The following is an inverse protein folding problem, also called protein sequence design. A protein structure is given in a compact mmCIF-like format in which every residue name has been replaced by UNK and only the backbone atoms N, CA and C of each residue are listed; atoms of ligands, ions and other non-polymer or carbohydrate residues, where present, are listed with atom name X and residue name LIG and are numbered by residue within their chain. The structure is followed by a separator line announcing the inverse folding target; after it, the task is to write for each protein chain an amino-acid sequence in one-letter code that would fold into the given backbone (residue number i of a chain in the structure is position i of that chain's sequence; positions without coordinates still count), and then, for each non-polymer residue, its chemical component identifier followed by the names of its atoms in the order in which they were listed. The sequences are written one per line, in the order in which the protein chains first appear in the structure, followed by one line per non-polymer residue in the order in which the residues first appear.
data_IF_921601437629
#
_entry.id   IF_921601437629
#
_cell.length_a   1.000
_cell.length_b   1.000
_cell.length_c   1.000
_cell.angle_alpha   90.00
_cell.angle_beta   90.00
_cell.angle_gamma   90.00
#
_symmetry.space_group_name_H-M   'P 1'
#
loop_
_entity.id
_entity.type
_entity.pdbx_description
1 polymer ?
#
# COMPACT_ATOMS: atom_id res chain seq x y z
N UNK A 1 10.24 43.13 -29.15
CA UNK A 1 10.13 42.17 -27.81
C UNK A 1 8.36 41.42 -27.37
N UNK A 2 7.54 41.72 -27.61
CA UNK A 2 6.38 41.21 -27.46
C UNK A 2 6.48 39.29 -27.70
N UNK A 3 6.88 39.26 -28.57
CA UNK A 3 6.85 37.34 -29.15
C UNK A 3 7.72 37.02 -27.99
N UNK A 4 8.81 37.23 -27.23
CA UNK A 4 9.50 37.20 -26.27
C UNK A 4 8.36 36.74 -25.33
N UNK A 5 7.85 38.27 -24.67
CA UNK A 5 7.03 38.04 -23.43
C UNK A 5 6.29 37.04 -23.18
N UNK A 6 5.25 36.55 -24.49
CA UNK A 6 4.68 35.65 -24.32
C UNK A 6 5.19 33.98 -24.70
N UNK A 7 6.20 33.92 -25.37
CA UNK A 7 7.18 32.54 -24.60
C UNK A 7 7.47 32.06 -23.58
N UNK A 8 8.28 33.38 -22.77
CA UNK A 8 8.60 33.06 -21.35
C UNK A 8 6.63 32.77 -20.87
N UNK A 9 5.83 33.62 -20.83
CA UNK A 9 4.35 33.21 -20.28
C UNK A 9 3.80 31.67 -20.46
N UNK A 10 3.83 31.33 -21.92
CA UNK A 10 3.79 29.96 -22.13
C UNK A 10 4.67 28.97 -21.06
N UNK A 11 5.81 28.99 -21.17
CA UNK A 11 7.04 28.32 -20.86
C UNK A 11 6.67 28.06 -19.32
N UNK A 12 6.14 29.41 -18.47
CA UNK A 12 5.78 29.26 -17.09
C UNK A 12 4.66 28.54 -16.51
N UNK A 13 3.45 28.92 -17.35
CA UNK A 13 2.43 28.22 -16.70
C UNK A 13 2.79 26.87 -17.50
N UNK A 14 3.34 26.14 -18.51
CA UNK A 14 3.35 24.82 -18.69
C UNK A 14 4.13 24.32 -17.72
N UNK A 15 5.38 25.12 -17.05
CA UNK A 15 6.20 24.39 -15.96
C UNK A 15 5.13 23.97 -14.88
N UNK A 16 4.46 25.18 -14.50
CA UNK A 16 3.18 25.44 -13.68
C UNK A 16 2.24 23.88 -13.86
N UNK A 17 1.97 23.75 -15.01
CA UNK A 17 0.91 22.55 -15.03
C UNK A 17 1.74 21.29 -15.01
N UNK A 18 3.12 21.22 -15.76
CA UNK A 18 3.26 20.23 -15.35
C UNK A 18 3.95 19.86 -13.72
N UNK A 19 4.34 20.78 -13.05
CA UNK A 19 4.22 20.74 -11.42
C UNK A 19 3.19 20.24 -10.98
N UNK A 20 2.12 20.73 -11.40
CA UNK A 20 0.75 20.74 -10.81
C UNK A 20 0.36 19.33 -10.73
N UNK A 21 0.40 18.57 -12.21
CA UNK A 21 -0.02 17.39 -12.76
C UNK A 21 0.97 16.11 -11.99
N UNK A 22 2.55 16.44 -11.74
CA UNK A 22 3.23 15.58 -11.05
C UNK A 22 2.46 15.34 -9.61
N UNK A 23 2.50 17.33 -8.95
CA UNK A 23 2.09 16.89 -7.41
C UNK A 23 0.46 16.67 -7.62
N UNK A 24 -0.40 16.76 -8.60
CA UNK A 24 -1.68 15.39 -8.75
C UNK A 24 -1.45 14.08 -8.54
N UNK A 25 -0.56 13.36 -9.07
CA UNK A 25 0.12 12.08 -9.33
C UNK A 25 0.38 11.80 -7.83
N UNK A 26 1.09 13.00 -7.14
CA UNK A 26 1.99 12.38 -6.39
C UNK A 26 1.78 12.62 -4.92
N UNK A 27 0.84 13.49 -4.64
CA UNK A 27 0.81 14.61 -3.33
C UNK A 27 -0.99 14.33 -3.31
N UNK A 28 -1.85 13.65 -3.78
CA UNK A 28 -3.33 13.51 -3.48
C UNK A 28 -3.65 12.49 -2.14
N UNK A 29 -2.69 11.72 -1.77
CA UNK A 29 -3.00 11.68 -0.24
C UNK A 29 -2.00 12.31 0.88
N UNK A 30 -1.14 13.03 0.58
CA UNK A 30 -0.56 13.76 2.03
C UNK A 30 -1.25 14.32 2.62
N UNK A 31 -2.60 14.82 2.45
CA UNK A 31 -3.67 15.29 3.35
C UNK A 31 -4.28 14.44 4.42
N UNK A 32 -4.34 13.33 3.91
CA UNK A 32 -5.29 12.29 5.22
C UNK A 32 -4.31 11.21 6.35
N UNK A 33 -3.08 12.04 6.17
CA UNK A 33 -2.60 11.58 7.24
C UNK A 33 -1.46 12.50 8.34
N UNK A 34 -2.84 13.69 8.99
CA UNK A 34 -2.25 14.22 9.84
C UNK A 34 -2.29 13.75 11.24
N UNK A 35 -1.44 13.63 12.03
CA UNK A 35 -1.11 13.39 13.36
C UNK A 35 -2.19 11.65 14.00
N UNK A 36 -1.11 10.95 14.42
CA UNK A 36 -1.19 9.87 14.85
C UNK A 36 -0.13 8.84 15.91
N UNK A 37 1.70 9.18 14.84
CA UNK A 37 2.42 9.35 15.29
C UNK A 37 3.00 10.42 16.79
N UNK A 38 2.09 9.76 17.79
CA UNK A 38 2.92 9.80 19.81
C UNK A 38 3.68 8.41 19.36
N UNK A 39 4.85 8.83 19.12
CA UNK A 39 6.10 8.17 19.39
C UNK A 39 6.15 8.52 21.14
N UNK A 40 5.67 7.52 21.80
CA UNK A 40 5.88 7.64 23.12
C UNK A 40 7.07 6.87 23.39
N UNK A 41 8.22 7.88 23.98
CA UNK A 41 9.34 7.52 24.31
C UNK A 41 9.36 6.07 25.29
N UNK A 42 9.81 4.83 24.93
CA UNK A 42 9.33 3.39 25.60
C UNK A 42 10.63 3.68 26.72
N UNK A 43 11.45 4.30 27.28
CA UNK A 43 12.49 4.51 27.96
C UNK A 43 12.20 5.22 29.38
N UNK A 44 11.59 4.54 29.67
CA UNK A 44 11.83 4.92 31.86
C UNK A 44 11.10 3.40 32.47
N UNK A 45 9.81 3.16 31.66
CA UNK A 45 8.95 1.88 32.65
C UNK A 45 9.75 0.42 32.65
N UNK A 46 10.50 0.81 32.26
CA UNK A 46 11.14 -1.07 31.86
C UNK A 46 12.26 -1.18 32.79
N UNK A 47 12.82 0.27 32.92
CA UNK A 47 13.79 0.51 34.07
C UNK A 47 13.55 0.72 35.51
N UNK A 48 12.28 1.65 35.48
CA UNK A 48 11.29 1.35 36.55
C UNK A 48 11.24 0.35 37.37
N UNK A 49 10.65 -0.60 36.63
CA UNK A 49 10.09 -2.02 37.07
C UNK A 49 11.73 -3.12 37.47
N UNK A 50 12.70 -2.70 36.64
CA UNK A 50 13.93 -3.62 36.98
C UNK A 50 14.39 -2.83 38.29
N UNK A 51 14.44 -2.04 38.58
CA UNK A 51 14.74 -1.48 39.61
C UNK A 51 13.68 -1.78 41.16
N UNK A 52 12.53 -1.68 40.70
CA UNK A 52 11.42 -1.91 41.76
C UNK A 52 11.76 -3.73 41.87
N UNK A 53 11.64 -4.57 41.05
CA UNK A 53 11.98 -6.09 41.25
C UNK A 53 13.36 -6.42 41.62
N UNK A 54 14.06 -5.61 41.64
CA UNK A 54 16.06 -5.80 42.46
C UNK A 54 15.56 -5.49 43.72
N UNK A 55 14.70 -4.64 44.13
CA UNK A 55 14.40 -3.91 45.64
C UNK A 55 13.78 -5.12 46.03
N UNK A 56 12.68 -5.35 45.90
CA UNK A 56 11.24 -6.41 46.12
C UNK A 56 12.27 -7.53 46.44
N UNK A 57 13.20 -8.21 45.47
CA UNK A 57 14.53 -9.54 45.27
C UNK A 57 15.29 -9.42 46.61
N UNK A 58 15.34 -7.99 47.24
CA UNK A 58 16.74 -7.66 48.37
C UNK A 58 15.82 -7.86 49.77
N UNK A 59 14.50 -7.82 50.02
CA UNK A 59 14.06 -7.65 51.17
C UNK A 59 13.50 -8.92 51.11
N UNK A 60 13.06 -10.12 50.60
CA UNK A 60 12.27 -11.40 50.50
C UNK A 60 14.10 -12.26 51.24
N UNK A 61 14.87 -11.99 51.47
CA UNK A 61 16.07 -12.70 52.03
C UNK A 61 16.42 -13.05 54.21
N UNK A 62 15.09 -12.34 54.37
CA UNK A 62 14.70 -12.81 55.46
C UNK A 62 13.48 -12.53 56.29
N UNK A 63 12.90 -13.29 56.27
CA UNK A 63 11.45 -13.45 57.13
C UNK A 63 10.86 -14.99 56.96
N UNK A 64 10.47 -15.59 58.05
CA UNK A 64 9.33 -16.54 57.94
C UNK A 64 8.66 -17.14 56.67
N UNK A 65 9.37 -18.16 56.20
CA UNK A 65 9.66 -18.20 54.25
C UNK A 65 8.36 -18.47 53.94
N UNK A 66 7.05 -18.60 54.14
CA UNK A 66 6.03 -18.84 53.08
C UNK A 66 5.26 -18.13 52.93
N UNK A 67 4.87 -16.97 53.73
CA UNK A 67 3.80 -15.83 53.68
C UNK A 67 4.29 -14.43 52.71
N UNK A 68 6.03 -14.45 53.59
CA UNK A 68 6.58 -13.57 53.04
C UNK A 68 6.83 -13.30 50.53
N UNK A 69 6.94 -15.17 50.67
CA UNK A 69 6.94 -15.81 49.22
C UNK A 69 5.94 -15.35 48.38
N UNK A 70 4.70 -16.21 49.17
CA UNK A 70 3.06 -15.66 48.28
C UNK A 70 3.15 -14.75 47.91
N UNK A 71 3.79 -13.66 49.06
CA UNK A 71 2.67 -12.28 48.81
C UNK A 71 3.53 -11.34 47.68
N UNK A 72 5.08 -11.99 48.30
CA UNK A 72 5.65 -11.43 46.31
C UNK A 72 5.57 -12.20 45.11
N UNK A 73 4.80 -14.01 45.77
CA UNK A 73 5.10 -14.53 44.55
C UNK A 73 3.26 -13.05 43.66
N UNK A 74 2.11 -13.48 44.29
CA UNK A 74 1.04 -12.41 44.41
C UNK A 74 0.94 -10.87 43.52
N UNK A 75 2.02 -10.08 44.26
CA UNK A 75 2.35 -8.93 43.82
C UNK A 75 2.83 -8.99 42.20
N UNK A 76 4.11 -10.02 41.98
CA UNK A 76 4.36 -10.42 41.03
C UNK A 76 3.47 -10.72 39.78
N UNK A 77 2.32 -11.69 40.01
CA UNK A 77 1.41 -11.45 38.92
C UNK A 77 0.31 -10.67 38.93
N UNK A 78 -0.17 -9.71 40.42
CA UNK A 78 -0.81 -8.84 40.01
C UNK A 78 -0.33 -7.45 38.79
N UNK A 79 0.96 -7.43 38.64
CA UNK A 79 1.76 -6.45 37.27
C UNK A 79 1.69 -7.28 36.78
N UNK A 80 1.84 -8.08 36.64
CA UNK A 80 2.16 -8.82 35.21
C UNK A 80 0.46 -8.90 34.38
N UNK A 81 -0.18 -9.38 35.36
CA UNK A 81 -1.89 -8.55 35.09
C UNK A 81 -2.66 -7.73 34.49
N UNK A 82 -1.64 -7.00 35.23
CA UNK A 82 -2.02 -5.35 35.05
C UNK A 82 -1.38 -5.16 33.67
N UNK A 83 -0.27 -5.29 33.61
CA UNK A 83 0.51 -5.56 32.24
C UNK A 83 -0.27 -6.25 31.08
N UNK A 84 -0.62 -7.15 31.29
CA UNK A 84 -1.41 -7.99 30.34
C UNK A 84 -2.94 -7.39 30.14
N UNK A 85 -3.36 -6.72 30.90
CA UNK A 85 -4.77 -5.92 30.75
C UNK A 85 -4.63 -4.49 30.10
N UNK A 86 -3.57 -4.37 30.27
CA UNK A 86 -3.27 -2.70 29.66
C UNK A 86 -3.29 -2.92 28.09
N UNK A 87 -2.28 -4.11 27.60
CA UNK A 87 -2.49 -4.45 26.53
C UNK A 87 -2.90 -4.97 26.22
N UNK A 88 -3.98 -5.80 26.72
CA UNK A 88 -4.97 -6.31 25.95
C UNK A 88 -6.09 -5.29 25.65
N UNK A 89 -6.38 -4.31 26.94
CA UNK A 89 -7.62 -3.07 26.63
C UNK A 89 -6.81 -2.11 25.61
N UNK A 90 -5.69 -2.34 25.14
CA UNK A 90 -5.13 -1.05 24.27
C UNK A 90 -5.60 -1.64 22.55
N UNK A 91 -6.13 -3.17 22.44
CA UNK A 91 -6.07 -3.73 21.32
C UNK A 91 -5.00 -4.07 20.65
N UNK A 92 -4.85 -5.07 19.29
CA UNK A 92 -3.92 -5.10 18.37
C UNK A 92 -4.57 -4.19 17.52
N UNK A 93 -2.99 -3.37 16.96
CA UNK A 93 -3.50 -2.08 15.80
C UNK A 93 -3.92 -2.87 14.35
N UNK A 94 -5.26 -3.59 14.33
CA UNK A 94 -5.81 -3.89 12.67
C UNK A 94 -5.83 -2.76 12.22
N UNK A 95 -5.99 -2.07 12.31
CA UNK A 95 -6.41 -0.64 11.21
C UNK A 95 -5.42 -0.38 9.79
N UNK A 96 -4.62 -1.84 9.21
CA UNK A 96 -4.19 -1.55 8.09
C UNK A 96 -5.22 -2.67 7.47
N UNK A 97 -5.72 -3.78 8.46
CA UNK A 97 -6.60 -4.82 7.73
C UNK A 97 -7.75 -3.94 7.79
N UNK A 98 -8.66 -3.67 8.05
CA UNK A 98 -9.89 -2.62 8.89
C UNK A 98 -10.02 -1.97 7.86
N UNK A 99 -9.03 -1.43 7.20
CA UNK A 99 -8.75 -0.51 5.78
C UNK A 99 -9.18 -1.28 4.78
N UNK A 100 -8.38 -2.43 4.64
CA UNK A 100 -7.78 -2.91 3.18
C UNK A 100 -8.90 -4.06 3.12
N UNK A 101 -9.40 -4.80 3.94
CA UNK A 101 -10.43 -6.03 3.63
C UNK A 101 -11.74 -5.05 2.84
N UNK A 102 -12.16 -3.97 2.84
CA UNK A 102 -13.31 -3.13 1.97
C UNK A 102 -13.11 -3.25 0.43
N UNK A 103 -11.62 -2.99 0.52
CA UNK A 103 -10.73 -2.45 -0.96
C UNK A 103 -10.58 -3.62 -1.44
N UNK A 104 -10.32 -5.11 -0.67
CA UNK A 104 -10.12 -6.50 -0.91
C UNK A 104 -11.78 -6.96 -2.10
N UNK A 105 -13.46 -6.80 -1.26
CA UNK A 105 -14.02 -6.92 -1.38
C UNK A 105 -14.53 -6.50 -2.86
N UNK A 106 -14.12 -5.16 -3.04
CA UNK A 106 -14.35 -3.90 -4.14
C UNK A 106 -13.75 -4.75 -5.23
N UNK A 107 -12.15 -5.14 -5.03
CA UNK A 107 -11.45 -5.77 -6.53
C UNK A 107 -12.09 -7.15 -6.61
N UNK A 108 -12.77 -8.23 -5.24
CA UNK A 108 -13.25 -9.06 -5.98
C UNK A 108 -14.56 -9.02 -6.62
N UNK A 109 -15.37 -8.10 -6.32
CA UNK A 109 -16.78 -7.86 -7.06
C UNK A 109 -16.45 -7.35 -8.62
N UNK A 110 -15.00 -6.49 -8.77
CA UNK A 110 -14.77 -6.20 -9.98
C UNK A 110 -14.30 -7.09 -10.91
N UNK A 111 -13.55 -8.20 -9.65
CA UNK A 111 -12.97 -9.30 -11.07
C UNK A 111 -14.13 -10.22 -11.23
N UNK A 112 -15.41 -10.15 -10.30
CA UNK A 112 -16.06 -11.28 -10.70
C UNK A 112 -17.07 -10.78 -11.57
N UNK A 113 -17.64 -8.92 -11.56
CA UNK A 113 -18.20 -8.57 -12.38
C UNK A 113 -17.71 -8.37 -14.11
N UNK A 114 -16.56 -8.05 -14.00
CA UNK A 114 -15.19 -8.63 -15.25
C UNK A 114 -15.94 -10.01 -15.95
N UNK A 115 -15.51 -11.03 -15.20
CA UNK A 115 -15.64 -12.79 -15.40
C UNK A 115 -16.59 -12.93 -15.83
N UNK A 116 -18.27 -12.30 -15.45
CA UNK A 116 -19.50 -12.56 -15.46
C UNK A 116 -19.70 -11.94 -16.77
N UNK A 117 -19.66 -10.82 -16.95
CA UNK A 117 -20.11 -10.09 -18.22
C UNK A 117 -19.08 -10.41 -19.00
N UNK A 118 -17.78 -11.40 -18.87
CA UNK A 118 -16.98 -11.29 -20.16
C UNK A 118 -17.20 -12.81 -21.24
N UNK A 119 -18.87 -13.09 -21.39
CA UNK A 119 -19.34 -14.62 -21.88
C UNK A 119 -19.12 -14.39 -23.38
N UNK A 120 -18.62 -13.24 -23.95
CA UNK A 120 -19.50 -12.85 -25.11
C UNK A 120 -17.92 -11.87 -25.45
N UNK A 121 -17.89 -10.89 -25.17
CA UNK A 121 -16.96 -9.81 -25.95
C UNK A 121 -15.84 -9.10 -24.68
N UNK A 122 -15.21 -9.58 -23.92
CA UNK A 122 -13.70 -9.06 -23.24
C UNK A 122 -12.66 -9.26 -24.13
N UNK A 123 -12.23 -7.76 -24.08
CA UNK A 123 -10.97 -8.09 -24.55
C UNK A 123 -10.04 -8.25 -23.32
N UNK A 124 -8.75 -9.16 -23.98
CA UNK A 124 -7.39 -9.64 -23.55
C UNK A 124 -6.66 -8.82 -22.44
N UNK A 125 -7.07 -7.81 -22.70
CA UNK A 125 -6.90 -6.28 -21.64
C UNK A 125 -7.10 -6.36 -20.30
N UNK A 126 -8.71 -6.57 -20.36
CA UNK A 126 -9.35 -6.61 -18.81
C UNK A 126 -8.68 -8.01 -18.10
N UNK A 127 -8.45 -8.93 -18.69
CA UNK A 127 -8.56 -10.19 -18.18
C UNK A 127 -6.51 -10.00 -17.40
N UNK A 128 -5.80 -9.33 -18.68
CA UNK A 128 -4.64 -9.26 -17.78
C UNK A 128 -4.99 -8.48 -16.57
N UNK A 129 -5.09 -6.88 -16.83
CA UNK A 129 -5.29 -6.20 -15.82
C UNK A 129 -6.53 -6.67 -14.57
N UNK A 130 -7.32 -7.20 -14.55
CA UNK A 130 -7.63 -7.83 -13.25
C UNK A 130 -6.97 -9.06 -12.51
N UNK A 131 -6.01 -10.00 -13.36
CA UNK A 131 -5.20 -10.43 -12.96
C UNK A 131 -4.02 -9.77 -11.92
N UNK A 132 -3.37 -8.76 -12.67
CA UNK A 132 -2.73 -8.44 -11.44
C UNK A 132 -3.44 -7.31 -11.09
N UNK A 133 -4.48 -7.01 -10.34
CA UNK A 133 -4.97 -6.27 -9.73
C UNK A 133 -5.39 -7.88 -8.19
N UNK A 134 -6.04 -8.99 -8.56
CA UNK A 134 -5.90 -9.74 -7.99
C UNK A 134 -4.64 -10.80 -7.26
N UNK A 135 -3.78 -10.70 -8.08
CA UNK A 135 -2.12 -10.84 -7.29
C UNK A 135 -1.91 -9.87 -6.50
N UNK A 136 -1.91 -8.76 -6.71
CA UNK A 136 -1.25 -7.73 -5.47
C UNK A 136 -2.45 -8.05 -4.24
N UNK A 137 -3.84 -8.26 -4.62
CA UNK A 137 -4.59 -8.51 -3.13
C UNK A 137 -4.25 -9.72 -2.84
N UNK A 138 -3.81 -10.36 -3.36
CA UNK A 138 -3.25 -12.00 -2.78
C UNK A 138 -2.14 -12.03 -1.97
N UNK A 139 -1.04 -11.28 -2.36
CA UNK A 139 0.00 -11.22 -1.65
C UNK A 139 -0.07 -9.66 -0.44
N UNK A 140 -1.30 -9.17 -0.06
CA UNK A 140 -1.67 -8.49 0.57
C UNK A 140 -2.50 -9.32 1.51
N UNK A 141 -3.23 -9.80 0.89
CA UNK A 141 -4.14 -10.73 2.21
C UNK A 141 -2.89 -11.79 3.12
N UNK A 142 -2.18 -12.51 2.53
CA UNK A 142 -1.07 -13.30 2.91
C UNK A 142 -0.13 -12.51 3.60
N UNK A 143 0.55 -10.78 3.31
CA UNK A 143 0.83 -10.39 4.35
C UNK A 143 0.08 -10.21 5.99
N UNK A 144 -1.52 -9.92 5.75
CA UNK A 144 -2.34 -10.01 6.95
C UNK A 144 -2.24 -11.33 7.26
N UNK A 145 -2.59 -12.74 6.87
CA UNK A 145 -2.50 -13.78 7.48
C UNK A 145 -1.61 -14.23 8.08
N UNK A 146 -0.27 -13.16 7.88
CA UNK A 146 1.19 -13.61 8.70
C UNK A 146 0.75 -12.56 10.24
N UNK A 147 0.34 -11.46 9.96
CA UNK A 147 0.47 -10.52 10.57
C UNK A 147 -0.65 -11.12 11.99
N UNK A 148 -1.39 -11.90 11.29
CA UNK A 148 -2.65 -12.03 12.32
C UNK A 148 -2.31 -13.19 13.21
N UNK A 149 -1.53 -14.02 12.68
CA UNK A 149 -0.93 -15.46 13.46
C UNK A 149 -0.10 -15.14 14.25
N UNK A 150 1.02 -13.92 14.06
CA UNK A 150 1.95 -13.38 15.38
C UNK A 150 1.02 -13.12 16.32
N UNK A 151 0.19 -12.01 16.41
CA UNK A 151 -0.77 -11.43 16.98
C UNK A 151 -1.78 -13.11 17.97
N UNK A 152 -1.68 -13.97 17.06
CA UNK A 152 -2.84 -15.31 17.82
C UNK A 152 -1.61 -15.51 18.72
N UNK A 153 -0.34 -15.98 18.39
CA UNK A 153 0.63 -16.66 19.21
C UNK A 153 0.89 -15.75 20.45
N UNK A 154 0.59 -13.95 19.93
CA UNK A 154 0.70 -13.19 21.18
C UNK A 154 -0.51 -13.52 22.44
N UNK A 155 -1.49 -13.73 21.45
CA UNK A 155 -2.83 -13.87 22.81
C UNK A 155 -2.47 -15.52 23.30
N UNK A 156 -1.99 -16.60 23.06
CA UNK A 156 -1.84 -17.68 23.05
C UNK A 156 -0.88 -17.63 24.41
N UNK A 157 0.04 -16.98 24.11
CA UNK A 157 1.50 -17.12 24.97
C UNK A 157 0.62 -15.84 26.37
N UNK A 158 -0.11 -14.88 26.11
CA UNK A 158 -0.91 -14.27 26.92
C UNK A 158 -1.84 -15.45 28.12
N UNK A 159 -2.70 -16.20 27.32
CA UNK A 159 -3.45 -17.26 27.67
C UNK A 159 -2.98 -18.29 28.39
N UNK A 160 -1.54 -18.43 28.42
CA UNK A 160 -0.42 -19.41 28.70
C UNK A 160 0.03 -18.98 30.20
N UNK A 161 0.17 -17.53 30.34
CA UNK A 161 0.61 -16.78 31.83
C UNK A 161 -0.47 -17.15 32.50
N UNK A 162 -2.16 -16.51 31.94
CA UNK A 162 -3.19 -16.61 33.03
C UNK A 162 -3.18 -18.57 33.66
N UNK A 163 -3.35 -19.31 32.49
CA UNK A 163 -3.36 -20.64 32.83
C UNK A 163 -2.18 -20.92 33.81
N UNK A 164 -1.21 -20.79 33.73
CA UNK A 164 -0.05 -21.11 34.97
C UNK A 164 -0.18 -19.95 36.01
N UNK A 165 -1.18 -18.96 35.82
CA UNK A 165 -1.08 -18.64 37.46
C UNK A 165 -2.07 -19.03 37.59
N UNK A 166 -3.63 -19.77 37.27
CA UNK A 166 -4.42 -20.11 38.14
C UNK A 166 -4.02 -21.49 38.42
N UNK A 167 -3.00 -21.96 37.95
CA UNK A 167 -2.67 -23.47 37.86
C UNK A 167 -1.62 -23.65 39.30
N UNK A 168 -0.88 -21.98 39.98
CA UNK A 168 0.09 -22.41 40.95
C UNK A 168 -0.77 -22.57 42.39
N UNK A 169 -0.25 -23.98 42.38
CA UNK A 169 -1.01 -24.55 43.69
C UNK A 169 -0.41 -23.66 45.08
N UNK A 170 0.86 -23.45 45.17
CA UNK A 170 1.58 -22.56 46.24
C UNK A 170 0.74 -20.95 46.57
N UNK A 171 -0.17 -20.69 45.74
CA UNK A 171 -1.25 -19.49 45.90
C UNK A 171 -2.26 -20.02 46.74
N UNK A 172 -2.32 -21.09 46.75
CA UNK A 172 -3.51 -21.54 47.84
C UNK A 172 -3.34 -21.87 48.91
N UNK A 173 -1.88 -21.92 49.57
CA UNK A 173 -1.59 -22.62 50.76
C UNK A 173 -2.11 -21.55 51.70
N UNK A 174 -2.98 -21.79 52.72
CA UNK A 174 -3.43 -20.76 53.72
C UNK A 174 -2.95 -20.32 54.80
N UNK A 175 -2.48 -19.34 55.23
CA UNK A 175 -1.78 -18.75 56.36
C UNK A 175 -2.65 -19.38 57.55
N UNK A 176 -1.27 -19.73 58.63
CA UNK A 176 -2.46 -20.09 59.76
C UNK A 176 -2.69 -19.29 60.78
N UNK A 177 -2.15 -17.86 60.78
CA UNK A 177 -2.44 -16.92 61.07
C UNK A 177 -3.76 -16.08 60.86
N UNK A 178 -4.59 -15.88 61.83
CA UNK A 178 -6.35 -15.20 61.42
C UNK A 178 -5.78 -14.08 60.85
N UNK A 179 -4.93 -12.84 61.33
CA UNK A 179 -4.92 -11.66 60.86
C UNK A 179 -4.50 -11.66 59.54
N UNK A 180 -3.37 -12.24 59.26
CA UNK A 180 -2.49 -12.25 58.10
C UNK A 180 -3.64 -12.79 56.98
N UNK A 181 -4.32 -13.81 57.48
CA UNK A 181 -5.34 -14.54 56.47
C UNK A 181 -6.29 -13.68 55.69
N UNK A 182 -7.02 -12.33 56.47
CA UNK A 182 -8.00 -12.01 56.09
C UNK A 182 -7.07 -11.07 55.18
N UNK A 183 -5.53 -10.14 55.48
CA UNK A 183 -5.34 -9.95 54.33
C UNK A 183 -4.80 -10.33 53.08
N UNK A 184 -4.70 -11.51 53.34
CA UNK A 184 -3.83 -12.54 51.92
C UNK A 184 -5.24 -12.74 51.25
N UNK A 185 -6.04 -13.42 51.74
CA UNK A 185 -7.94 -13.65 50.87
C UNK A 185 -8.17 -12.23 50.32
N UNK A 186 -8.23 -11.62 50.63
CA UNK A 186 -8.25 -9.76 49.93
C UNK A 186 -7.57 -9.69 49.25
N UNK A 187 -6.22 -10.05 48.98
CA UNK A 187 -5.43 -10.14 48.11
C UNK A 187 -5.49 -11.05 47.00
N UNK A 188 -5.91 -12.09 46.94
CA UNK A 188 -6.55 -12.86 46.37
C UNK A 188 -7.61 -12.86 45.52
N UNK A 189 -8.77 -12.45 46.22
CA UNK A 189 -9.52 -11.95 45.45
C UNK A 189 -9.26 -10.69 44.54
N UNK A 190 -8.64 -9.63 44.40
CA UNK A 190 -8.18 -8.62 43.79
C UNK A 190 -7.20 -9.53 42.31
N UNK A 191 -6.49 -10.13 43.05
CA UNK A 191 -5.82 -10.75 41.83
C UNK A 191 -6.71 -11.70 40.96
N UNK A 192 -7.60 -12.73 41.28
CA UNK A 192 -9.17 -13.30 40.78
C UNK A 192 -9.38 -11.99 39.38
N UNK A 193 -10.04 -11.37 40.41
CA UNK A 193 -10.58 -10.02 39.47
C UNK A 193 -9.88 -10.00 37.90
N UNK A 194 -8.39 -9.51 38.70
CA UNK A 194 -7.78 -9.17 37.48
C UNK A 194 -7.29 -10.18 36.56
N UNK A 195 -7.29 -11.48 36.95
CA UNK A 195 -7.01 -12.71 35.97
C UNK A 195 -8.58 -12.84 35.07
N UNK A 196 -9.36 -12.93 35.63
CA UNK A 196 -10.95 -12.85 34.62
C UNK A 196 -11.20 -11.54 34.19
N UNK A 197 -10.74 -10.41 34.65
CA UNK A 197 -10.56 -9.54 33.45
C UNK A 197 -10.08 -9.58 32.57
N UNK A 198 -9.12 -10.10 32.91
CA UNK A 198 -7.79 -10.76 31.53
C UNK A 198 -8.06 -11.75 30.54
N UNK A 199 -8.71 -12.32 31.03
CA UNK A 199 -9.24 -14.03 30.51
C UNK A 199 -10.75 -13.95 29.27
N UNK A 200 -11.04 -12.47 30.41
CA UNK A 200 -12.40 -12.41 29.38
C UNK A 200 -11.68 -11.48 28.06
N UNK A 201 -10.96 -10.36 28.54
CA UNK A 201 -10.97 -9.78 27.35
C UNK A 201 -9.56 -10.33 26.04
N UNK A 202 -9.26 -11.03 26.98
CA UNK A 202 -8.32 -12.15 25.68
C UNK A 202 -9.21 -13.41 25.42
N UNK A 203 -10.49 -13.72 25.66
CA UNK A 203 -11.41 -14.46 25.21
C UNK A 203 -11.73 -13.82 23.59
N UNK A 204 -12.25 -12.32 23.79
CA UNK A 204 -13.26 -11.22 22.90
C UNK A 204 -12.10 -11.24 22.23
N UNK A 205 -10.63 -10.86 22.20
CA UNK A 205 -10.31 -10.61 21.03
C UNK A 205 -9.50 -11.83 20.24
N UNK A 206 -9.78 -12.99 20.91
CA UNK A 206 -9.11 -14.56 19.85
C UNK A 206 -10.49 -14.60 19.16
N UNK A 207 -11.86 -13.94 19.88
CA UNK A 207 -12.84 -14.13 18.58
C UNK A 207 -12.87 -13.32 17.67
N UNK A 208 -12.44 -12.20 18.28
CA UNK A 208 -12.85 -11.14 16.94
C UNK A 208 -11.59 -11.18 15.69
N UNK A 209 -10.54 -12.01 16.59
CA UNK A 209 -9.04 -12.54 15.49
C UNK A 209 -9.36 -13.53 14.53
N UNK A 210 -10.18 -14.32 14.97
CA UNK A 210 -10.66 -15.67 14.55
C UNK A 210 -11.82 -15.42 13.26
N UNK A 211 -12.76 -14.43 13.61
CA UNK A 211 -13.68 -13.76 12.37
C UNK A 211 -12.48 -12.64 11.17
N UNK A 212 -11.96 -12.35 11.71
CA UNK A 212 -10.84 -11.63 10.65
C UNK A 212 -10.12 -13.25 10.10
N UNK A 213 -9.58 -13.65 10.57
CA UNK A 213 -9.08 -14.73 9.84
C UNK A 213 -9.59 -15.58 8.68
N UNK A 214 -10.57 -16.03 9.43
CA UNK A 214 -11.76 -16.56 8.72
C UNK A 214 -12.61 -15.81 7.35
N UNK A 215 -12.55 -14.21 7.32
CA UNK A 215 -12.45 -13.57 6.58
C UNK A 215 -11.56 -13.26 5.69
N UNK A 216 -10.04 -13.33 5.90
CA UNK A 216 -9.19 -12.93 4.94
C UNK A 216 -8.87 -14.33 4.36
N UNK A 217 -9.18 -15.59 5.29
CA UNK A 217 -8.94 -16.90 4.49
C UNK A 217 -10.36 -17.09 3.14
N UNK A 218 -11.51 -16.98 3.16
CA UNK A 218 -12.78 -16.63 2.34
C UNK A 218 -12.45 -16.09 1.58
N UNK A 219 -11.85 -14.55 1.84
CA UNK A 219 -11.23 -13.83 0.45
C UNK A 219 -10.27 -13.92 -0.28
N UNK A 220 -9.01 -14.96 0.25
CA UNK A 220 -7.93 -15.30 -0.51
C UNK A 220 -7.99 -16.58 -1.41
N UNK A 221 -9.20 -17.82 -0.91
CA UNK A 221 -9.61 -18.53 -1.67
C UNK A 221 -10.99 -17.85 -3.02
N UNK A 222 -11.81 -17.24 -2.48
CA UNK A 222 -12.10 -16.46 -3.42
C UNK A 222 -11.20 -15.99 -4.71
N UNK A 223 -10.23 -14.62 -3.99
CA UNK A 223 -9.41 -14.27 -5.08
C UNK A 223 -8.09 -15.29 -6.09
N UNK A 224 -8.38 -16.69 -5.61
CA UNK A 224 -7.31 -17.64 -5.82
C UNK A 224 -8.10 -18.08 -7.27
N UNK A 225 -9.69 -18.50 -6.54
CA UNK A 225 -10.46 -18.89 -8.09
C UNK A 225 -10.76 -18.22 -9.14
N UNK A 226 -10.65 -16.63 -8.97
CA UNK A 226 -10.96 -15.79 -9.69
C UNK A 226 -9.59 -15.28 -10.62
N UNK A 227 -8.32 -15.93 -10.12
CA UNK A 227 -7.03 -15.38 -10.78
C UNK A 227 -7.04 -16.87 -11.94
N UNK A 228 -7.80 -18.31 -11.60
CA UNK A 228 -7.63 -19.46 -11.83
C UNK A 228 -8.22 -19.38 -13.33
N UNK A 229 -9.70 -18.61 -13.18
CA UNK A 229 -10.59 -18.59 -13.97
C UNK A 229 -10.23 -17.65 -14.70
N UNK A 230 -9.26 -16.42 -14.69
CA UNK A 230 -8.73 -15.70 -15.08
C UNK A 230 -8.31 -16.06 -16.49
N UNK A 231 -6.95 -16.95 -15.69
CA UNK A 231 -5.89 -17.66 -16.54
C UNK A 231 -6.52 -18.63 -17.26
N UNK A 232 -7.77 -19.45 -17.14
CA UNK A 232 -8.20 -20.42 -18.38
C UNK A 232 -9.07 -19.51 -19.41
N UNK A 233 -9.25 -18.16 -19.07
CA UNK A 233 -10.18 -17.20 -19.83
C UNK A 233 -8.67 -16.64 -20.73
N UNK A 234 -7.86 -16.56 -20.46
CA UNK A 234 -6.86 -16.05 -21.38
C UNK A 234 -6.29 -17.12 -22.32
N UNK A 235 -6.13 -18.30 -21.60
CA UNK A 235 -5.63 -19.30 -22.24
C UNK A 235 -6.56 -19.91 -23.47
N UNK A 236 -7.75 -19.56 -22.90
CA UNK A 236 -9.03 -19.71 -24.20
C UNK A 236 -8.80 -18.58 -25.14
N UNK A 237 -9.00 -17.57 -24.63
CA UNK A 237 -8.96 -16.22 -25.69
C UNK A 237 -7.38 -16.69 -26.55
N UNK A 238 -6.07 -16.94 -26.35
CA UNK A 238 -5.40 -17.13 -26.83
C UNK A 238 -4.85 -18.50 -28.17
N UNK A 239 -5.98 -19.16 -27.48
CA UNK A 239 -6.22 -20.50 -28.40
C UNK A 239 -7.48 -19.97 -30.20
N UNK A 240 -8.42 -19.42 -29.10
CA UNK A 240 -9.44 -18.73 -30.05
C UNK A 240 -8.81 -17.79 -31.22
N UNK A 241 -7.75 -17.15 -31.08
CA UNK A 241 -7.02 -15.99 -31.88
C UNK A 241 -6.26 -17.00 -32.48
N UNK A 242 -5.52 -18.21 -32.29
CA UNK A 242 -4.62 -18.75 -33.10
C UNK A 242 -5.98 -19.57 -34.66
N UNK A 243 -6.93 -19.92 -33.45
CA UNK A 243 -7.67 -20.80 -34.38
C UNK A 243 -8.61 -19.98 -35.15
N UNK A 244 -8.44 -18.94 -35.03
CA UNK A 244 -9.43 -17.83 -36.47
C UNK A 244 -11.18 -17.87 -36.61
N UNK A 245 -11.42 -18.34 -35.27
CA UNK A 245 -12.72 -18.39 -35.23
C UNK A 245 -13.37 -17.04 -34.68
N UNK A 246 -12.44 -16.06 -34.75
CA UNK A 246 -13.55 -14.77 -34.25
C UNK A 246 -14.16 -14.21 -35.35
N UNK A 247 -13.37 -14.88 -36.51
CA UNK A 247 -13.98 -14.38 -38.02
C UNK A 247 -12.97 -13.32 -38.44
N UNK A 248 -12.86 -12.90 -39.58
CA UNK A 248 -11.64 -11.77 -40.14
C UNK A 248 -12.41 -10.09 -39.51
N UNK A 249 -12.28 -9.11 -39.11
CA UNK A 249 -12.61 -7.80 -38.84
C UNK A 249 -13.67 -7.41 -39.79
N UNK A 250 -13.90 -8.09 -41.28
CA UNK A 250 -14.36 -7.91 -41.94
C UNK A 250 -16.11 -8.67 -41.67
N UNK A 251 -16.07 -10.00 -41.25
CA UNK A 251 -17.29 -10.31 -41.01
C UNK A 251 -18.07 -10.42 -39.94
N UNK A 252 -17.54 -9.12 -38.81
CA UNK A 252 -17.85 -9.41 -37.69
C UNK A 252 -19.96 -9.09 -37.54
N UNK A 253 -20.38 -10.25 -37.15
CA UNK A 253 -21.91 -10.47 -37.31
C UNK A 253 -22.28 -9.30 -36.12
N UNK A 254 -23.04 -8.12 -36.09
CA UNK A 254 -23.69 -7.45 -35.24
C UNK A 254 -24.53 -8.20 -34.48
N UNK A 255 -24.21 -7.96 -33.26
CA UNK A 255 -25.20 -8.54 -32.08
C UNK A 255 -26.13 -7.07 -31.86
N UNK A 256 -27.91 -7.48 -31.88
CA UNK A 256 -28.65 -6.59 -31.62
C UNK A 256 -29.22 -6.44 -30.30
N UNK A 257 -28.66 -7.61 -29.46
CA UNK A 257 -28.86 -7.72 -28.13
C UNK A 257 -28.07 -6.62 -27.13
N UNK A 258 -26.61 -6.11 -27.87
CA UNK A 258 -25.58 -5.46 -27.09
C UNK A 258 -25.35 -4.13 -27.94
N UNK A 259 -26.02 -3.40 -28.18
CA UNK A 259 -26.21 -1.79 -28.78
C UNK A 259 -25.27 -1.01 -27.44
N UNK A 260 -23.76 -0.74 -27.33
CA UNK A 260 -23.67 0.14 -26.87
C UNK A 260 -23.15 1.24 -27.37
N UNK A 261 -23.60 2.34 -26.74
CA UNK A 261 -23.51 3.68 -27.52
C UNK A 261 -21.92 4.37 -27.51
N UNK A 262 -21.22 4.87 -28.27
CA UNK A 262 -19.85 4.78 -27.93
C UNK A 262 -19.36 5.85 -27.08
N UNK A 263 -20.22 6.93 -27.00
CA UNK A 263 -20.11 7.77 -25.82
C UNK A 263 -20.23 7.30 -24.27
N UNK A 264 -20.91 5.98 -23.98
CA UNK A 264 -21.39 5.14 -23.05
C UNK A 264 -19.95 4.14 -22.47
N UNK A 265 -19.51 3.82 -23.76
CA UNK A 265 -18.15 3.25 -23.70
C UNK A 265 -17.25 3.72 -23.56
N UNK A 266 -16.71 4.73 -23.64
CA UNK A 266 -15.75 5.94 -23.61
C UNK A 266 -16.26 6.40 -22.34
N UNK A 267 -17.03 6.65 -21.91
CA UNK A 267 -17.20 7.40 -20.92
C UNK A 267 -17.27 6.09 -19.31
N UNK A 268 -17.58 4.62 -19.75
CA UNK A 268 -17.29 3.98 -18.75
C UNK A 268 -16.07 3.31 -18.67
N UNK A 269 -15.65 3.35 -19.85
CA UNK A 269 -13.97 2.71 -19.70
C UNK A 269 -13.25 3.87 -19.37
N UNK A 270 -12.98 5.31 -19.49
CA UNK A 270 -12.18 6.40 -18.82
C UNK A 270 -12.82 6.20 -17.53
N UNK A 271 -14.04 6.14 -16.89
CA UNK A 271 -13.79 5.84 -15.26
C UNK A 271 -13.12 5.00 -14.59
N UNK A 272 -13.71 3.83 -15.23
CA UNK A 272 -13.27 2.61 -14.70
C UNK A 272 -11.34 2.36 -14.65
N UNK A 273 -10.89 2.90 -15.66
CA UNK A 273 -9.64 3.07 -16.19
C UNK A 273 -8.98 4.11 -14.79
N UNK A 274 -9.94 5.62 -14.41
CA UNK A 274 -9.91 6.33 -13.46
C UNK A 274 -9.99 5.33 -11.91
N UNK A 275 -10.67 4.69 -11.89
CA UNK A 275 -10.91 4.29 -10.46
C UNK A 275 -9.80 2.97 -10.69
N UNK A 276 -9.32 2.33 -11.17
CA UNK A 276 -8.05 1.57 -11.49
C UNK A 276 -6.86 2.25 -10.93
N UNK A 277 -6.65 3.78 -11.36
CA UNK A 277 -5.86 4.53 -11.29
C UNK A 277 -5.38 4.91 -9.83
N UNK A 278 -6.61 5.41 -8.99
CA UNK A 278 -6.98 5.75 -7.65
C UNK A 278 -6.35 4.62 -6.95
N UNK A 279 -7.31 3.39 -6.86
CA UNK A 279 -6.65 1.99 -6.44
C UNK A 279 -5.14 1.52 -6.11
N UNK A 280 -4.73 1.65 -7.23
CA UNK A 280 -3.62 1.48 -7.75
C UNK A 280 -2.48 2.20 -6.90
N UNK A 281 -2.77 3.73 -7.05
CA UNK A 281 -1.88 4.69 -6.38
C UNK A 281 -2.63 4.69 -4.97
N UNK A 282 -3.24 4.30 -4.51
CA UNK A 282 -3.04 4.13 -2.89
C UNK A 282 -2.72 2.90 -2.29
N UNK A 283 -2.57 2.09 -2.79
CA UNK A 283 -1.99 0.68 -2.72
C UNK A 283 -0.50 1.03 -2.63
N UNK A 284 0.15 1.77 -3.43
CA UNK A 284 1.75 1.26 -3.74
C UNK A 284 1.96 2.75 -3.20
N UNK A 285 1.91 2.75 -1.51
CA UNK A 285 2.92 4.19 -0.69
C UNK A 285 4.17 4.31 -0.89
N UNK A 286 4.55 2.94 -0.60
CA UNK A 286 6.30 2.41 -0.21
C UNK A 286 6.84 2.90 -1.66
N UNK A 287 6.31 2.57 -3.08
CA UNK A 287 6.96 2.89 -4.66
C UNK A 287 6.86 4.12 -4.41
N UNK A 288 5.70 4.93 -4.16
CA UNK A 288 5.79 6.67 -4.69
C UNK A 288 6.75 7.03 -3.66
N UNK A 289 7.39 6.77 -2.63
CA UNK A 289 8.10 7.34 -1.85
C UNK A 289 9.49 6.98 -2.05
N UNK A 290 9.29 5.76 -2.48
CA UNK A 290 11.04 5.34 -3.23
C UNK A 290 11.34 6.09 -4.58
N UNK A 291 10.43 6.27 -5.65
CA UNK A 291 10.35 7.19 -6.62
C UNK A 291 10.42 8.24 -6.37
N UNK A 292 9.83 8.90 -5.67
CA UNK A 292 10.14 10.35 -5.04
C UNK A 292 11.54 10.52 -4.58
N UNK A 293 12.38 9.42 -3.78
CA UNK A 293 13.49 9.87 -3.44
C UNK A 293 14.69 9.36 -3.81
N UNK A 294 14.46 8.71 -5.34
CA UNK A 294 15.26 8.70 -6.29
C UNK A 294 15.18 10.00 -7.43
N UNK A 295 14.57 10.38 -7.55
CA UNK A 295 14.29 11.77 -7.91
C UNK A 295 14.75 12.79 -7.50
N UNK A 296 14.58 13.01 -6.23
CA UNK A 296 15.24 14.13 -5.39
C UNK A 296 17.02 13.85 -5.49
N UNK A 297 17.19 12.41 -5.07
CA UNK A 297 18.69 11.74 -5.17
C UNK A 297 19.29 12.61 -6.38
N UNK A 298 18.33 12.20 -7.42
CA UNK A 298 19.10 12.39 -9.19
C UNK A 298 19.22 13.93 -9.35
N UNK A 299 18.42 14.68 -9.07
CA UNK A 299 18.21 16.28 -8.92
C UNK A 299 19.58 17.53 -8.33
N UNK A 300 19.90 16.31 -6.97
CA UNK A 300 20.96 16.72 -6.30
C UNK A 300 22.03 16.61 -6.82
N UNK A 301 22.21 15.63 -7.10
CA UNK A 301 23.23 14.98 -7.74
C UNK A 301 23.37 15.64 -8.73
N UNK A 302 22.48 15.98 -10.07
CA UNK A 302 22.84 16.86 -11.20
C UNK A 302 23.60 18.05 -10.96
N UNK A 303 22.71 18.81 -10.33
CA UNK A 303 22.71 20.06 -9.59
C UNK A 303 24.18 20.27 -9.45
N UNK A 304 24.57 19.24 -8.27
CA UNK A 304 26.20 19.58 -7.60
C UNK A 304 27.10 19.11 -8.79
N UNK A 305 26.89 18.37 -9.83
CA UNK A 305 27.60 17.77 -10.99
C UNK A 305 27.93 19.11 -11.94
N UNK A 306 26.74 19.79 -12.15
CA UNK A 306 26.74 21.36 -13.07
C UNK A 306 27.45 22.44 -11.92
N UNK A 307 27.19 21.86 -10.57
CA UNK A 307 28.16 23.39 -10.17
C UNK A 307 29.76 23.07 -10.04
N UNK A 308 30.05 21.67 -9.56
CA UNK A 308 31.68 21.51 -9.83
C UNK A 308 31.95 21.92 -11.52
N UNK A 309 31.42 21.28 -12.39
CA UNK A 309 31.98 22.04 -13.96
C UNK A 309 32.06 23.37 -14.06
N UNK A 310 31.00 24.36 -13.82
CA UNK A 310 31.51 25.57 -13.46
C UNK A 310 32.54 26.22 -12.65
N UNK A 311 32.40 25.30 -11.37
CA UNK A 311 34.05 25.96 -10.75
C UNK A 311 35.28 25.48 -11.14
N UNK A 312 35.23 24.13 -11.55
CA UNK A 312 36.61 23.56 -12.08
C UNK A 312 37.24 23.11 -13.25
N UNK A 313 36.36 23.57 -14.71
CA UNK A 313 36.59 24.04 -15.75
C UNK A 313 36.95 24.86 -16.34
N UNK A 314 38.58 24.66 -16.92
CA UNK A 314 38.81 26.52 -17.73
C UNK A 314 38.13 26.57 -18.87
N UNK A 315 37.18 25.68 -19.59
CA UNK A 315 36.71 26.00 -20.53
C UNK A 315 34.67 25.81 -20.60
N UNK A 316 34.40 26.55 -19.07
CA UNK A 316 32.73 25.47 -19.07
C UNK A 316 32.10 25.47 -20.27
N UNK A 317 32.60 26.87 -20.97
CA UNK A 317 31.63 27.05 -22.37
C UNK A 317 31.41 25.69 -23.61
N UNK A 318 32.35 25.15 -23.75
CA UNK A 318 32.55 24.23 -24.86
C UNK A 318 32.09 22.72 -24.15
N UNK A 319 32.08 22.28 -23.20
CA UNK A 319 31.40 21.25 -21.99
C UNK A 319 30.02 21.97 -22.14
N UNK A 320 29.48 22.45 -21.55
CA UNK A 320 27.92 23.20 -21.75
C UNK A 320 27.50 23.75 -23.65
N UNK A 321 28.56 23.70 -24.22
CA UNK A 321 27.61 23.95 -25.91
C UNK A 321 26.68 22.40 -26.26
N UNK A 322 27.65 21.53 -25.84
CA UNK A 322 27.57 20.26 -25.81
C UNK A 322 25.98 19.60 -25.15
N UNK A 323 25.99 19.76 -23.88
CA UNK A 323 24.76 19.72 -23.06
C UNK A 323 23.52 20.83 -22.41
N UNK A 324 23.81 22.13 -23.22
CA UNK A 324 23.00 23.48 -23.32
C UNK A 324 21.72 23.02 -22.52
N UNK A 325 20.92 22.21 -23.30
CA UNK A 325 19.48 21.42 -22.87
C UNK A 325 19.04 21.26 -21.05
N UNK A 326 20.15 20.10 -20.82
CA UNK A 326 20.42 19.40 -19.52
C UNK A 326 20.36 20.63 -18.75
N UNK A 327 21.37 21.31 -18.91
CA UNK A 327 21.83 22.71 -18.06
C UNK A 327 20.70 23.82 -17.58
N UNK A 328 20.20 23.90 -19.23
CA UNK A 328 19.03 25.18 -18.39
C UNK A 328 17.87 24.48 -17.91
N UNK A 329 17.69 23.19 -17.71
CA UNK A 329 16.29 22.85 -17.78
C UNK A 329 16.61 21.46 -17.19
N UNK A 330 17.50 21.43 -15.37
CA UNK A 330 17.55 20.51 -15.15
C UNK A 330 16.36 19.48 -14.03
N UNK A 331 15.69 20.00 -13.94
CA UNK A 331 14.38 19.84 -13.41
C UNK A 331 13.28 18.91 -14.47
N UNK A 332 13.21 19.35 -15.88
CA UNK A 332 12.72 18.77 -17.11
C UNK A 332 13.52 17.19 -17.18
N UNK A 333 15.36 17.48 -16.83
CA UNK A 333 15.74 16.67 -16.76
C UNK A 333 16.05 15.13 -16.01
N UNK A 334 15.48 15.65 -15.17
CA UNK A 334 15.28 14.92 -13.34
C UNK A 334 13.86 14.26 -14.10
N UNK A 335 12.44 15.01 -14.19
CA UNK A 335 11.33 14.07 -14.51
C UNK A 335 11.62 12.91 -15.28
N UNK A 336 12.19 13.25 -16.65
CA UNK A 336 12.29 12.58 -17.42
C UNK A 336 13.04 10.78 -16.95
N UNK A 337 14.20 11.10 -16.17
CA UNK A 337 14.74 10.45 -16.04
C UNK A 337 14.49 9.62 -14.49
N UNK A 338 13.51 10.02 -13.68
CA UNK A 338 13.01 9.40 -12.83
C UNK A 338 11.72 8.79 -13.25
N UNK A 339 11.36 9.28 -14.36
CA UNK A 339 10.04 8.59 -15.31
C UNK A 339 10.16 7.62 -15.90
N UNK A 340 11.84 6.58 -16.33
CA UNK A 340 12.14 5.90 -16.31
C UNK A 340 12.24 4.64 -15.43
N UNK A 341 12.67 5.42 -14.05
CA UNK A 341 12.79 4.37 -13.15
C UNK A 341 11.71 3.90 -12.83
N UNK A 342 10.10 4.29 -12.90
CA UNK A 342 9.06 3.91 -12.65
C UNK A 342 8.58 2.70 -12.59
N UNK A 343 8.73 1.89 -14.04
CA UNK A 343 8.38 1.13 -14.70
C UNK A 343 8.79 -0.51 -13.78
N UNK A 344 10.13 0.08 -13.50
CA UNK A 344 11.25 -1.02 -12.53
C UNK A 344 10.66 -1.15 -10.96
N UNK A 345 9.91 -0.15 -10.60
CA UNK A 345 9.66 0.08 -9.21
C UNK A 345 7.84 -0.43 -9.20
N UNK A 346 7.23 -0.43 -10.12
CA UNK A 346 5.95 -0.99 -9.74
C UNK A 346 5.85 -2.25 -10.94
N UNK A 347 6.18 -3.62 -10.14
CA UNK A 347 6.42 -4.72 -10.83
C UNK A 347 5.12 -5.34 -11.84
N UNK A 348 3.81 -4.63 -11.12
CA UNK A 348 2.61 -4.94 -12.42
C UNK A 348 1.21 -4.08 -12.55
N UNK A 349 2.32 -2.71 -12.58
CA UNK A 349 1.24 -1.82 -12.97
C UNK A 349 0.12 -1.90 -13.84
N UNK A 350 -1.23 -1.73 -13.66
CA UNK A 350 -2.64 -0.99 -14.84
C UNK A 350 -2.00 -0.58 -15.60
N UNK A 351 -2.05 -0.85 -17.35
CA UNK A 351 -2.28 -0.13 -18.41
C UNK A 351 -2.35 1.00 -18.26
N UNK A 352 -3.46 1.60 -17.78
CA UNK A 352 -3.20 3.30 -17.46
C UNK A 352 -2.62 3.88 -16.72
N UNK A 353 -1.83 3.42 -15.76
CA UNK A 353 -0.97 3.98 -15.33
C UNK A 353 0.17 4.21 -15.92
N UNK A 354 0.75 3.05 -16.77
CA UNK A 354 1.89 3.15 -17.72
C UNK A 354 2.03 4.21 -18.57
N UNK A 355 0.61 3.97 -19.23
CA UNK A 355 0.24 4.55 -20.28
C UNK A 355 0.55 6.31 -19.67
N UNK A 356 -0.15 6.62 -18.97
CA UNK A 356 -0.25 8.25 -18.12
C UNK A 356 1.29 8.43 -18.10
N UNK A 357 2.40 7.77 -18.18
CA UNK A 357 3.44 7.56 -17.03
C UNK A 357 4.30 8.10 -18.48
N UNK A 358 4.50 6.96 -19.57
CA UNK A 358 5.18 7.77 -21.06
C UNK A 358 4.07 8.76 -21.35
N UNK A 359 3.08 9.36 -21.54
CA UNK A 359 2.44 10.37 -22.11
C UNK A 359 3.17 11.29 -21.14
N UNK A 360 3.44 11.61 -20.09
CA UNK A 360 3.86 12.43 -19.14
C UNK A 360 5.86 12.59 -19.64
N UNK A 361 6.25 11.75 -19.47
CA UNK A 361 7.62 12.12 -19.94
C UNK A 361 7.62 12.09 -21.48
N UNK A 362 6.88 11.54 -22.56
CA UNK A 362 7.20 12.34 -23.89
C UNK A 362 6.68 13.93 -24.03
N UNK A 363 5.63 14.28 -23.19
CA UNK A 363 5.19 15.70 -22.56
C UNK A 363 6.16 16.68 -22.54
N UNK A 364 7.26 15.78 -21.26
CA UNK A 364 8.47 16.55 -20.51
C UNK A 364 9.64 16.38 -21.37
N UNK A 365 9.97 15.56 -22.27
CA UNK A 365 10.99 15.22 -23.40
C UNK A 365 10.71 15.88 -24.58
N UNK A 366 9.04 16.53 -25.71
CA UNK A 366 8.98 17.42 -26.28
C UNK A 366 9.04 18.86 -25.34
N UNK A 367 8.91 18.83 -24.43
CA UNK A 367 9.63 20.68 -23.86
C UNK A 367 10.80 20.94 -23.80
N UNK A 368 11.71 19.76 -23.46
CA UNK A 368 12.81 20.07 -23.66
C UNK A 368 13.49 20.01 -24.54
N UNK A 369 13.07 19.48 -25.86
CA UNK A 369 13.53 19.69 -27.04
C UNK A 369 12.98 20.87 -28.17
N UNK A 370 11.76 21.14 -27.78
CA UNK A 370 10.55 22.37 -28.60
C UNK A 370 11.79 23.32 -29.00
N UNK A 371 12.98 23.83 -28.15
CA UNK A 371 13.57 25.11 -28.74
C UNK A 371 14.79 25.05 -29.76
N UNK A 372 15.43 23.37 -29.94
CA UNK A 372 16.29 23.29 -30.98
C UNK A 372 15.55 22.56 -32.76
N UNK A 373 14.07 22.64 -32.25
CA UNK A 373 13.99 21.69 -33.28
C UNK A 373 13.32 22.12 -34.83
N UNK A 374 13.62 22.23 -35.79
CA UNK A 374 13.69 22.43 -37.10
C UNK A 374 12.21 21.97 -37.34
N UNK A 375 11.24 22.81 -38.38
CA UNK A 375 9.77 22.47 -38.68
C UNK A 375 9.71 21.53 -39.13
N UNK A 376 10.52 20.95 -40.03
CA UNK A 376 10.13 18.90 -40.57
C UNK A 376 10.80 18.09 -38.80
N UNK A 377 11.16 18.43 -38.50
CA UNK A 377 11.43 17.56 -37.05
C UNK A 377 10.35 17.75 -35.87
N UNK A 378 10.05 19.09 -36.26
CA UNK A 378 8.94 19.52 -35.10
C UNK A 378 7.59 18.73 -35.72
N UNK A 379 7.28 18.94 -37.03
CA UNK A 379 6.12 17.75 -37.79
C UNK A 379 5.68 16.40 -37.44
N UNK A 380 7.13 15.82 -37.67
CA UNK A 380 7.22 14.59 -36.96
C UNK A 380 7.23 14.18 -35.74
N UNK A 381 7.81 15.25 -34.76
CA UNK A 381 7.14 14.79 -33.40
C UNK A 381 6.05 15.01 -33.23
N UNK A 382 5.20 15.98 -33.51
CA UNK A 382 3.54 16.35 -33.42
C UNK A 382 2.54 14.84 -33.96
N UNK A 383 3.41 14.11 -35.47
CA UNK A 383 3.16 12.97 -35.87
C UNK A 383 3.04 12.12 -34.79
N UNK A 384 4.32 11.63 -34.25
CA UNK A 384 4.18 10.26 -33.18
C UNK A 384 3.97 11.03 -31.80
N UNK A 385 3.51 12.63 -31.71
CA UNK A 385 2.44 12.57 -29.95
C UNK A 385 1.42 12.07 -30.65
N UNK A 386 0.60 12.33 -31.56
CA UNK A 386 -0.95 12.38 -32.55
C UNK A 386 -0.71 10.92 -32.27
N UNK A 387 0.33 9.96 -32.89
CA UNK A 387 -0.19 8.67 -33.13
C UNK A 387 0.40 7.59 -31.73
N UNK A 388 0.70 8.38 -30.75
CA UNK A 388 0.88 7.99 -28.97
C UNK A 388 -0.05 8.24 -28.81
N UNK A 389 -0.77 9.26 -28.44
CA UNK A 389 -1.94 9.48 -27.74
C UNK A 389 -3.57 9.09 -28.89
N UNK A 390 -3.59 8.51 -29.84
CA UNK A 390 -4.50 8.08 -30.59
C UNK A 390 -4.22 6.45 -30.30
N UNK A 391 -2.83 5.99 -30.35
CA UNK A 391 -2.60 4.59 -30.36
C UNK A 391 -3.18 4.33 -28.13
N UNK A 392 -2.92 5.19 -27.77
CA UNK A 392 -2.94 5.12 -26.14
C UNK A 392 -4.38 5.45 -25.85
N UNK A 393 -5.05 5.96 -26.25
CA UNK A 393 -6.76 6.22 -26.42
C UNK A 393 -7.28 5.33 -27.32
N UNK A 394 -6.98 4.59 -28.04
CA UNK A 394 -7.24 3.14 -28.46
C UNK A 394 -6.73 1.63 -27.91
N UNK A 395 -5.92 1.92 -26.64
CA UNK A 395 -6.13 1.64 -25.45
C UNK A 395 -6.74 2.42 -25.04
N UNK A 396 -6.81 2.44 -23.43
CA UNK A 396 -8.07 2.97 -22.48
C UNK A 396 -9.67 2.52 -23.12
N UNK A 397 -9.97 2.73 -24.32
CA UNK A 397 -10.97 1.85 -24.45
C UNK A 397 -11.07 0.20 -24.46
N UNK A 398 -11.73 -0.31 -23.06
CA UNK A 398 -11.96 -1.32 -22.37
C UNK A 398 -12.77 -2.10 -23.52
N UNK A 399 -14.18 -2.04 -23.70
CA UNK A 399 -14.93 -2.46 -24.59
C UNK A 399 -14.68 -2.10 -25.99
N UNK A 400 -15.13 -3.36 -26.61
CA UNK A 400 -15.37 -2.89 -28.29
C UNK A 400 -16.97 -2.72 -28.25
N UNK A 401 -17.21 -1.38 -29.54
CA UNK A 401 -18.44 -0.42 -29.48
C UNK A 401 -18.69 -1.25 -30.63
N UNK A 402 -19.81 -1.46 -30.66
CA UNK A 402 -20.81 -1.94 -31.58
C UNK A 402 -22.05 -1.21 -32.04
N UNK A 403 -21.23 0.02 -32.69
CA UNK A 403 -22.16 1.23 -33.21
C UNK A 403 -22.16 1.09 -34.65
N UNK A 404 -23.61 1.00 -35.71
CA UNK A 404 -23.06 1.40 -37.00
C UNK A 404 -22.88 2.53 -37.33
#
# INVERSE_FOLDING_TARGET
MKKICAAVRISLGLKCALLALCCFMFCRTAVAQQLGDTITVGIDSAKLIKFNSDSVRKYFKASDTLVAYQLGKIEQYSLNFNKINSELKRGFTTNEIDKGLPITDTIIAIGRLNLTGLRRHSSLRILYNTKALLLEQKDNLAKWQKQLSVINDQLNNKKDQINKTRGDKKLFLMPTDSVLFAAYVKKLQLLAEKVELADSAAMIQLKDLGVLQNSISSNFLVISDLIDETDYQISTFNNLVLENEFGYIWNHKYDPANKRDFKTVVKRSFSESITLLDIYGDTNWISRIVVIIAAMLFYFIMRRNIRRIKSQSELPEVVFAKTKHIVGHVFLATIVFSLLIVPFVYGTAPQAFTLSLWGLQIIALSILVRKKVNYVSGLQLAILLLLFFTTGFANLLIETTYTE
#
